data_IF_798523480562
#
_entry.id   IF_798523480562
#
_cell.length_a   1.000
_cell.length_b   1.000
_cell.length_c   1.000
_cell.angle_alpha   90.00
_cell.angle_beta   90.00
_cell.angle_gamma   90.00
#
_symmetry.space_group_name_H-M   'P 1'
#
loop_
_entity.id
_entity.type
_entity.pdbx_description
1 polymer ?
#
# COMPACT_ATOMS: atom_id res chain seq x y z
N UNK A 1 -12.11 -1.80 -9.22
CA UNK A 1 -12.52 -3.42 -9.36
C UNK A 1 -12.93 -3.39 -7.97
N UNK A 2 -14.15 -3.42 -7.49
CA UNK A 2 -14.64 -3.96 -6.41
C UNK A 2 -13.57 -4.48 -5.24
N UNK A 3 -13.05 -3.66 -4.42
CA UNK A 3 -12.27 -4.17 -3.42
C UNK A 3 -12.45 -5.47 -2.45
N UNK A 4 -10.78 -6.53 -3.19
CA UNK A 4 -10.86 -7.97 -3.12
C UNK A 4 -10.91 -7.81 -1.80
N UNK A 5 -11.65 -9.47 -1.02
CA UNK A 5 -11.49 -10.02 0.05
C UNK A 5 -9.58 -10.62 0.25
N UNK A 6 -9.08 -10.45 1.06
CA UNK A 6 -7.31 -11.11 0.87
C UNK A 6 -7.08 -11.95 1.81
N UNK A 7 -6.57 -13.03 1.77
CA UNK A 7 -6.26 -14.27 2.55
C UNK A 7 -5.20 -14.73 2.47
N UNK A 8 -4.33 -14.95 3.71
CA UNK A 8 -3.21 -15.36 3.49
C UNK A 8 -3.00 -17.00 2.73
N UNK A 9 -4.07 -18.16 3.20
CA UNK A 9 -5.05 -19.18 2.69
C UNK A 9 -5.79 -19.30 1.84
N UNK A 10 -5.84 -19.96 1.09
CA UNK A 10 -6.94 -20.46 -0.03
C UNK A 10 -8.06 -20.78 1.12
N UNK A 11 -9.34 -20.13 1.23
CA UNK A 11 -10.61 -20.54 2.02
C UNK A 11 -11.75 -21.13 0.94
N UNK A 12 -12.35 -22.26 0.87
CA UNK A 12 -12.94 -22.67 0.09
C UNK A 12 -14.52 -21.51 -0.05
N UNK A 13 -14.93 -21.57 1.36
CA UNK A 13 -15.99 -20.84 1.68
C UNK A 13 -16.06 -19.02 1.38
N UNK A 14 -15.13 -18.56 0.89
CA UNK A 14 -14.54 -17.35 1.13
C UNK A 14 -14.01 -16.79 -0.39
N UNK A 15 -14.34 -15.74 -1.20
CA UNK A 15 -14.50 -14.86 -2.20
C UNK A 15 -12.62 -14.71 -2.02
N UNK A 16 -12.04 -15.33 -2.25
CA UNK A 16 -10.79 -14.58 -1.74
C UNK A 16 -9.84 -14.04 -2.74
N UNK A 17 -8.54 -13.53 -2.87
CA UNK A 17 -7.53 -13.10 -3.31
C UNK A 17 -6.05 -13.63 -2.30
N UNK A 18 -5.21 -14.12 -3.03
CA UNK A 18 -3.53 -13.95 -2.32
C UNK A 18 -3.31 -12.58 -1.53
N UNK A 19 -3.42 -12.41 -0.08
CA UNK A 19 -3.22 -11.71 0.61
C UNK A 19 -1.45 -11.36 0.26
N UNK A 20 -1.31 -10.00 -0.37
CA UNK A 20 0.45 -9.44 -0.17
C UNK A 20 0.40 -8.20 0.39
N UNK A 21 1.77 -7.60 0.48
CA UNK A 21 1.61 -6.19 1.11
C UNK A 21 1.04 -5.34 0.00
N UNK A 22 1.28 -5.17 -1.08
CA UNK A 22 1.26 -4.36 -2.44
C UNK A 22 -0.44 -4.62 -2.43
N UNK A 23 -1.07 -5.88 -2.28
CA UNK A 23 -2.60 -5.60 -2.72
C UNK A 23 -3.51 -5.39 -1.28
N UNK A 24 -2.89 -4.83 -0.27
CA UNK A 24 -3.92 -4.43 0.89
C UNK A 24 -4.32 -2.84 0.72
N UNK A 25 -3.23 -2.04 0.37
CA UNK A 25 -3.88 -0.80 -0.44
C UNK A 25 -5.91 -0.67 -1.11
N UNK A 26 -5.72 -1.80 -1.61
CA UNK A 26 -7.24 -1.96 -2.26
C UNK A 26 -7.93 -2.95 -2.06
N UNK A 27 -7.49 -3.49 -0.65
CA UNK A 27 -8.56 -4.47 -0.22
C UNK A 27 -9.78 -4.25 0.54
N UNK A 28 -10.74 -4.85 0.56
CA UNK A 28 -12.39 -4.51 1.23
C UNK A 28 -11.77 -5.13 2.57
N UNK A 29 -11.13 -6.11 2.78
CA UNK A 29 -10.99 -6.61 4.30
C UNK A 29 -9.73 -7.74 3.95
N UNK A 30 -9.03 -8.03 4.85
CA UNK A 30 -8.11 -9.39 5.18
C UNK A 30 -8.73 -10.38 6.15
N UNK A 31 -8.81 -11.45 5.49
CA UNK A 31 -9.00 -12.95 6.54
C UNK A 31 -8.04 -13.65 6.94
N UNK A 32 -8.09 -13.24 7.95
CA UNK A 32 -6.85 -14.35 9.59
C UNK A 32 -7.06 -15.41 9.52
N UNK A 33 -7.15 -16.97 8.90
CA UNK A 33 -7.87 -17.87 8.80
C UNK A 33 -7.03 -18.88 10.11
N UNK A 34 -7.70 -19.54 11.13
CA UNK A 34 -6.27 -20.46 11.57
C UNK A 34 -5.98 -21.83 10.91
N UNK A 35 -4.82 -21.98 11.27
CA UNK A 35 -4.12 -22.99 10.43
C UNK A 35 -3.31 -23.63 10.86
N UNK A 36 -3.47 -23.93 12.45
CA UNK A 36 -2.90 -24.79 13.03
C UNK A 36 -1.25 -24.77 13.72
N UNK A 37 0.06 -24.04 13.10
CA UNK A 37 0.71 -23.34 13.21
C UNK A 37 0.89 -22.42 14.34
N UNK A 38 2.18 -22.85 15.72
CA UNK A 38 2.41 -22.04 16.61
C UNK A 38 2.14 -20.52 15.86
N UNK A 39 2.18 -19.53 16.88
CA UNK A 39 1.95 -18.20 16.98
C UNK A 39 3.73 -17.91 17.82
N UNK A 40 3.99 -18.38 19.21
CA UNK A 40 4.85 -17.92 19.81
C UNK A 40 6.13 -18.13 19.08
N UNK A 41 6.32 -19.22 18.21
CA UNK A 41 7.88 -19.17 18.01
C UNK A 41 7.58 -18.94 16.36
N UNK A 42 8.35 -17.73 15.90
CA UNK A 42 8.34 -17.36 14.54
C UNK A 42 9.66 -17.07 14.42
N UNK A 43 11.02 -16.94 15.24
CA UNK A 43 12.90 -16.05 14.62
C UNK A 43 12.81 -17.08 13.69
N UNK A 44 12.58 -18.40 13.30
CA UNK A 44 13.15 -18.99 12.39
C UNK A 44 12.02 -19.40 11.47
N UNK A 45 10.85 -18.78 11.40
CA UNK A 45 9.65 -19.53 11.01
C UNK A 45 9.39 -18.06 9.15
N UNK A 46 9.64 -17.96 8.05
CA UNK A 46 9.56 -17.00 7.02
C UNK A 46 8.18 -17.08 6.77
N UNK A 47 7.67 -17.91 6.90
CA UNK A 47 5.68 -18.29 6.63
C UNK A 47 5.14 -17.28 8.09
N UNK A 48 5.50 -17.54 8.82
CA UNK A 48 4.82 -16.82 9.94
C UNK A 48 5.55 -15.50 10.09
N UNK A 49 6.30 -15.26 9.86
CA UNK A 49 6.55 -13.70 9.70
C UNK A 49 6.16 -12.84 8.53
N UNK A 50 6.12 -13.25 7.34
CA UNK A 50 5.24 -12.56 6.81
C UNK A 50 3.80 -12.30 6.75
N UNK A 51 3.27 -13.17 7.56
CA UNK A 51 1.89 -13.16 8.32
C UNK A 51 1.52 -12.60 9.18
N UNK A 52 2.68 -12.33 10.03
CA UNK A 52 2.79 -11.13 11.17
C UNK A 52 3.12 -9.65 10.92
N UNK A 53 3.85 -9.74 9.33
CA UNK A 53 3.81 -8.70 8.60
C UNK A 53 2.49 -7.85 8.14
N UNK A 54 1.91 -9.02 7.72
CA UNK A 54 0.78 -8.78 6.52
C UNK A 54 -0.36 -7.94 7.61
N UNK A 55 -0.61 -9.02 8.73
CA UNK A 55 -1.33 -8.46 9.15
C UNK A 55 -1.43 -6.98 10.18
N UNK A 56 0.00 -6.47 10.57
CA UNK A 56 0.36 -5.45 11.36
C UNK A 56 0.45 -4.48 10.13
N UNK A 57 0.50 -4.56 8.86
CA UNK A 57 0.13 -3.80 8.07
C UNK A 57 -1.17 -3.75 7.53
N UNK A 58 -2.52 -4.39 7.69
CA UNK A 58 -3.40 -4.05 7.73
C UNK A 58 -3.74 -3.21 8.61
N UNK A 59 -3.70 -4.01 10.09
CA UNK A 59 -4.39 -3.31 11.16
C UNK A 59 -4.01 -1.60 10.86
N UNK A 60 -2.47 -1.36 10.60
CA UNK A 60 -1.78 0.33 10.50
C UNK A 60 -2.70 1.17 9.83
N UNK A 61 -3.11 0.15 8.28
CA UNK A 61 -3.63 0.58 7.64
C UNK A 61 -5.53 0.82 7.59
N UNK A 62 -5.98 0.50 8.79
CA UNK A 62 -7.22 0.23 9.13
C UNK A 62 -8.43 -0.47 8.38
N UNK A 63 -7.19 -1.58 7.73
CA UNK A 63 -8.13 -2.83 6.50
C UNK A 63 -8.93 -3.36 7.49
N UNK A 64 -10.49 -3.74 7.16
CA UNK A 64 -11.27 -4.53 8.00
C UNK A 64 -10.85 -5.87 8.58
N UNK A 65 -10.59 -6.32 9.22
CA UNK A 65 -9.52 -7.64 9.34
C UNK A 65 -10.66 -8.68 10.21
N UNK A 66 -11.15 -9.72 9.60
CA UNK A 66 -10.86 -11.27 10.57
C UNK A 66 -10.51 -11.94 10.68
N UNK A 67 -10.46 -12.53 12.13
CA UNK A 67 -8.69 -13.27 12.18
C UNK A 67 -9.36 -14.33 13.14
N UNK A 68 -9.15 -15.86 13.08
CA UNK A 68 -9.94 -16.51 14.07
C UNK A 68 -8.48 -17.87 14.15
N UNK A 69 -8.73 -18.71 15.32
CA UNK A 69 -8.19 -19.31 16.15
C UNK A 69 -6.22 -18.68 16.39
N UNK A 70 -5.39 -19.96 15.22
CA UNK A 70 -4.11 -19.02 15.66
C UNK A 70 -3.95 -17.89 14.36
N UNK A 71 -4.68 -17.39 13.70
CA UNK A 71 -4.86 -16.40 13.02
C UNK A 71 -5.33 -15.27 14.20
N UNK A 72 -5.99 -15.25 15.16
CA UNK A 72 -6.38 -14.16 16.06
C UNK A 72 -5.37 -13.83 17.22
N UNK A 73 -4.58 -15.21 17.44
CA UNK A 73 -3.23 -14.74 18.43
C UNK A 73 -2.48 -14.47 17.57
N UNK A 74 -2.08 -14.68 16.38
CA UNK A 74 -1.13 -13.58 15.46
C UNK A 74 -1.78 -12.45 15.61
N UNK A 75 -2.45 -11.70 15.03
CA UNK A 75 -3.30 -10.43 15.59
C UNK A 75 -3.24 -9.77 16.77
N UNK A 76 -3.78 -10.73 17.73
CA UNK A 76 -3.22 -10.59 19.65
C UNK A 76 -1.90 -10.13 20.06
N UNK A 77 -0.83 -10.80 19.10
CA UNK A 77 0.70 -10.93 19.15
C UNK A 77 0.97 -9.20 18.86
N UNK A 78 0.34 -9.09 17.69
CA UNK A 78 0.62 -7.90 16.69
C UNK A 78 0.20 -6.65 17.42
N UNK A 79 -0.69 -6.99 18.61
CA UNK A 79 -1.04 -5.45 19.31
C UNK A 79 -0.57 -5.97 20.04
N UNK A 80 0.89 -6.71 21.01
CA UNK A 80 1.62 -6.76 21.55
C UNK A 80 1.33 -7.81 22.88
N UNK A 81 -0.14 -8.73 22.68
CA UNK A 81 -0.83 -9.27 23.70
C UNK A 81 0.16 -10.63 23.76
N UNK A 82 1.02 -10.74 25.45
CA UNK A 82 1.18 -11.95 25.54
C UNK A 82 0.40 -13.02 25.00
N UNK A 83 1.23 -14.36 24.45
CA UNK A 83 0.96 -15.33 23.68
C UNK A 83 0.55 -16.81 24.44
N UNK A 84 0.02 -17.47 25.06
CA UNK A 84 -0.30 -18.62 25.82
C UNK A 84 -0.25 -19.30 25.11
N UNK A 85 -0.12 -21.04 25.55
CA UNK A 85 0.16 -22.16 24.92
C UNK A 85 -1.23 -23.04 25.69
N UNK A 86 -1.85 -23.71 24.63
CA UNK A 86 -2.57 -24.93 25.18
C UNK A 86 -3.71 -23.66 25.45
N UNK A 87 -5.08 -24.74 24.47
CA UNK A 87 -6.51 -24.31 24.35
C UNK A 87 -6.88 -24.27 22.87
N UNK A 88 -8.28 -24.15 22.50
CA UNK A 88 -8.87 -24.96 21.44
C UNK A 88 -8.35 -24.88 20.24
N UNK A 89 -7.11 -23.54 20.11
CA UNK A 89 -7.03 -24.03 18.89
C UNK A 89 -4.83 -23.89 18.46
N UNK A 90 -4.79 -24.41 20.21
CA UNK A 90 -3.51 -24.41 20.40
C UNK A 90 -2.74 -23.60 21.01
N UNK A 91 -2.40 -22.30 20.14
CA UNK A 91 -2.09 -20.53 20.44
C UNK A 91 -3.28 -19.88 20.66
N UNK A 92 -3.00 -19.40 21.83
CA UNK A 92 -3.48 -18.23 22.15
C UNK A 92 -3.50 -17.05 22.64
N UNK A 93 -4.28 -15.52 22.59
CA UNK A 93 -3.33 -14.59 23.65
C UNK A 93 -4.22 -13.85 24.49
N UNK A 94 -3.96 -13.60 25.85
CA UNK A 94 -4.41 -12.39 26.61
C UNK A 94 -5.24 -11.60 25.33
N UNK A 95 -6.16 -10.67 26.62
CA UNK A 95 -7.24 -9.23 25.54
C UNK A 95 -6.04 -8.41 25.66
N UNK A 96 -5.29 -8.00 23.75
CA UNK A 96 -4.80 -7.10 23.98
C UNK A 96 -5.40 -5.30 24.87
N UNK A 97 -4.13 -4.80 24.80
CA UNK A 97 -4.43 -3.23 25.55
C UNK A 97 -5.84 -2.36 24.57
N UNK A 98 -6.77 -2.19 25.36
CA UNK A 98 -7.63 -1.41 24.24
C UNK A 98 -8.68 -1.74 23.61
N UNK A 99 -8.58 -3.61 23.33
CA UNK A 99 -9.68 -4.41 23.06
C UNK A 99 -10.41 -4.54 23.58
N UNK A 100 -11.59 -4.97 22.74
CA UNK A 100 -13.47 -4.55 23.88
C UNK A 100 -13.10 -6.19 23.72
N UNK A 101 -13.69 -6.95 24.92
CA UNK A 101 -14.02 -8.46 24.53
C UNK A 101 -15.66 -8.49 24.97
N UNK A 102 -16.20 -8.69 23.96
CA UNK A 102 -17.41 -9.36 23.98
C UNK A 102 -18.13 -10.92 24.23
N UNK A 103 -16.96 -11.73 24.65
CA UNK A 103 -17.12 -13.06 25.08
C UNK A 103 -15.93 -13.78 25.40
N UNK A 104 -16.08 -14.46 26.67
CA UNK A 104 -14.52 -15.08 27.10
C UNK A 104 -15.36 -16.74 27.84
N UNK A 105 -14.24 -17.19 27.46
CA UNK A 105 -14.91 -19.02 27.88
C UNK A 105 -13.65 -19.54 29.00
N UNK A 106 -13.73 -19.29 29.95
CA UNK A 106 -12.72 -19.01 31.26
C UNK A 106 -12.05 -17.96 30.78
N UNK A 107 -10.88 -18.43 31.23
CA UNK A 107 -9.53 -17.14 30.88
C UNK A 107 -8.79 -16.35 29.35
N UNK A 108 -9.99 -17.73 28.56
CA UNK A 108 -9.47 -17.10 26.92
C UNK A 108 -10.63 -15.57 26.34
N UNK A 109 -10.02 -14.87 26.10
CA UNK A 109 -10.70 -14.10 25.33
C UNK A 109 -11.35 -14.26 24.26
N UNK A 110 -12.56 -15.33 24.22
CA UNK A 110 -13.36 -16.33 22.67
C UNK A 110 -13.56 -14.82 21.76
N UNK A 111 -14.13 -13.78 21.75
CA UNK A 111 -14.54 -13.05 21.08
C UNK A 111 -13.65 -11.40 21.48
N UNK A 112 -13.36 -10.85 20.28
CA UNK A 112 -12.62 -9.59 21.07
C UNK A 112 -12.46 -8.40 19.83
N UNK A 113 -13.10 -7.05 19.85
CA UNK A 113 -12.60 -5.93 18.84
C UNK A 113 -11.48 -5.65 19.01
N UNK A 114 -10.75 -4.82 17.79
CA UNK A 114 -9.87 -3.92 18.25
C UNK A 114 -9.75 -3.18 17.34
N UNK A 115 -10.36 -1.50 16.90
CA UNK A 115 -9.53 -0.86 15.96
C UNK A 115 -10.35 -1.44 14.75
N UNK A 116 -10.40 -1.96 13.42
CA UNK A 116 -10.99 -2.70 12.20
C UNK A 116 -10.82 -3.91 12.48
N UNK A 117 -10.48 -4.63 13.44
CA UNK A 117 -9.93 -5.86 13.62
C UNK A 117 -11.39 -6.58 14.87
N UNK A 118 -11.91 -7.58 13.92
CA UNK A 118 -12.39 -8.53 14.76
C UNK A 118 -11.97 -10.00 14.91
N UNK A 119 -11.69 -10.77 16.19
CA UNK A 119 -10.79 -11.70 16.21
C UNK A 119 -12.14 -13.35 17.55
N UNK A 120 -11.78 -13.96 16.60
CA UNK A 120 -12.71 -15.18 17.54
C UNK A 120 -11.36 -16.16 17.50
N UNK A 121 -11.01 -16.34 18.93
CA UNK A 121 -10.11 -17.25 19.42
C UNK A 121 -10.22 -18.60 19.45
N UNK A 122 -11.38 -19.49 18.70
CA UNK A 122 -11.75 -20.29 18.49
C UNK A 122 -11.44 -21.00 16.91
N UNK A 123 -10.67 -22.04 16.56
CA UNK A 123 -10.56 -22.67 15.56
C UNK A 123 -11.63 -22.78 14.63
N UNK A 124 -12.64 -22.50 14.55
CA UNK A 124 -13.70 -22.84 13.70
C UNK A 124 -14.02 -21.45 13.80
N UNK A 125 -14.60 -20.50 12.81
CA UNK A 125 -15.41 -19.46 12.63
C UNK A 125 -16.65 -19.19 12.85
N UNK A 126 -17.90 -18.76 13.92
CA UNK A 126 -19.43 -19.25 13.68
C UNK A 126 -19.20 -18.52 12.62
N UNK A 127 -20.54 -19.10 11.93
CA UNK A 127 -21.55 -18.58 10.60
C UNK A 127 -21.71 -16.82 11.05
N UNK A 128 -22.32 -16.57 11.83
CA UNK A 128 -22.39 -15.41 12.87
C UNK A 128 -21.79 -14.36 12.67
N UNK A 129 -20.45 -14.73 13.05
CA UNK A 129 -19.42 -13.63 12.73
C UNK A 129 -18.94 -13.60 11.51
N UNK A 130 -18.85 -14.46 10.86
CA UNK A 130 -18.54 -14.24 9.33
C UNK A 130 -19.82 -13.57 8.84
N UNK A 131 -20.78 -13.62 8.70
CA UNK A 131 -21.82 -13.14 8.42
C UNK A 131 -22.09 -11.41 8.92
N UNK A 132 -21.70 -10.71 10.23
CA UNK A 132 -21.69 -9.73 10.83
C UNK A 132 -20.14 -9.05 9.73
N UNK A 133 -19.34 -9.73 9.87
CA UNK A 133 -17.99 -8.72 9.30
C UNK A 133 -18.45 -8.94 7.94
N UNK A 134 -19.09 -9.17 7.13
CA UNK A 134 -19.56 -9.19 5.58
C UNK A 134 -20.49 -7.84 5.33
N UNK A 135 -21.47 -7.83 6.46
CA UNK A 135 -22.23 -7.22 6.61
C UNK A 135 -21.64 -5.60 6.85
N UNK A 136 -20.59 -5.52 7.66
CA UNK A 136 -19.42 -4.05 7.93
C UNK A 136 -19.18 -4.30 6.48
N UNK A 137 -18.82 -5.10 5.82
CA UNK A 137 -18.34 -4.76 4.66
C UNK A 137 -18.89 -3.78 3.44
N UNK A 138 -20.11 -4.57 3.71
CA UNK A 138 -21.36 -4.02 2.58
C UNK A 138 -21.39 -2.67 3.24
N UNK A 139 -21.64 -2.45 4.43
CA UNK A 139 -21.84 -1.14 4.57
C UNK A 139 -20.95 0.18 4.76
N UNK A 140 -19.82 -0.04 4.77
CA UNK A 140 -18.89 0.57 5.14
C UNK A 140 -18.74 1.23 4.01
N UNK A 141 -18.52 2.32 4.16
CA UNK A 141 -18.26 3.93 2.98
C UNK A 141 -17.39 3.24 2.29
N UNK A 142 -16.94 3.59 0.70
CA UNK A 142 -16.08 3.80 0.21
C UNK A 142 -14.78 4.34 0.43
N UNK A 143 -13.73 3.51 1.09
CA UNK A 143 -12.53 4.02 2.20
C UNK A 143 -11.63 4.90 0.92
N UNK A 144 -12.05 5.97 1.77
CA UNK A 144 -10.96 7.43 0.88
C UNK A 144 -9.78 6.99 0.91
N UNK A 145 -8.75 7.39 -0.02
CA UNK A 145 -7.15 6.79 -0.22
C UNK A 145 -6.47 7.72 1.00
N UNK A 146 -6.00 6.57 1.70
CA UNK A 146 -4.96 7.22 2.58
C UNK A 146 -4.33 8.41 2.44
N UNK A 147 -3.62 8.46 1.37
CA UNK A 147 -2.60 9.45 1.13
C UNK A 147 -2.67 8.90 -0.74
N UNK A 148 -2.26 10.60 -1.53
CA UNK A 148 -2.12 10.73 -2.99
C UNK A 148 -1.96 9.41 -3.84
N UNK A 149 -0.86 8.78 -3.43
CA UNK A 149 -0.36 7.24 -4.00
C UNK A 149 -1.59 6.05 -3.84
N UNK A 150 -2.20 5.99 -2.98
CA UNK A 150 -3.36 4.87 -3.01
C UNK A 150 -4.42 6.00 -4.05
N UNK A 151 -4.92 7.07 -3.95
CA UNK A 151 -5.78 7.79 -4.78
C UNK A 151 -5.42 7.19 -6.79
N UNK A 152 -4.15 7.38 -6.87
CA UNK A 152 -3.83 6.89 -8.12
C UNK A 152 -3.27 5.39 -8.58
N UNK A 153 -3.80 4.32 -7.14
CA UNK A 153 -3.98 2.94 -7.59
C UNK A 153 -2.61 2.44 -7.16
N UNK A 154 -1.32 2.89 -6.13
CA UNK A 154 -0.54 3.06 -5.95
C UNK A 154 1.17 2.56 -6.98
N UNK A 155 2.08 2.33 -6.27
CA UNK A 155 3.11 1.54 -7.23
C UNK A 155 3.04 0.87 -8.64
N UNK A 156 2.31 0.28 -8.15
CA UNK A 156 1.59 -1.03 -9.48
C UNK A 156 1.00 -0.05 -10.67
N UNK A 157 -0.08 0.34 -10.65
CA UNK A 157 -0.42 1.76 -11.36
C UNK A 157 0.56 2.51 -11.68
N UNK A 158 1.50 3.30 -11.08
CA UNK A 158 2.72 4.24 -11.55
C UNK A 158 3.42 3.58 -12.11
N UNK A 159 4.34 1.98 -12.31
CA UNK A 159 4.95 2.27 -13.30
C UNK A 159 4.43 1.41 -14.90
N UNK A 160 3.85 0.72 -15.14
CA UNK A 160 2.89 1.13 -16.73
C UNK A 160 3.13 2.22 -17.35
N UNK A 161 2.22 3.57 -16.43
CA UNK A 161 2.55 4.77 -16.46
C UNK A 161 4.07 5.50 -17.25
N UNK A 162 4.67 5.55 -16.18
CA UNK A 162 6.41 6.02 -16.12
C UNK A 162 6.47 5.00 -17.55
N UNK A 163 6.52 3.86 -17.84
CA UNK A 163 7.10 3.05 -18.62
C UNK A 163 6.57 4.16 -20.00
N UNK A 164 5.39 3.87 -20.24
CA UNK A 164 4.98 4.57 -21.19
C UNK A 164 5.12 5.94 -21.69
N UNK A 165 5.08 7.19 -20.39
CA UNK A 165 5.63 8.45 -20.57
C UNK A 165 7.16 8.51 -21.23
N UNK A 166 8.14 7.17 -20.45
CA UNK A 166 9.38 7.77 -20.83
C UNK A 166 10.12 7.16 -22.19
N UNK A 167 9.30 6.01 -22.10
CA UNK A 167 9.31 5.98 -24.08
C UNK A 167 9.00 6.70 -24.89
N UNK A 168 7.50 7.52 -24.34
CA UNK A 168 7.29 8.92 -24.92
C UNK A 168 8.38 10.02 -24.93
N UNK A 169 8.84 10.29 -24.02
CA UNK A 169 9.85 11.05 -23.82
C UNK A 169 11.57 10.99 -24.45
N UNK A 170 11.45 9.67 -24.69
CA UNK A 170 12.37 9.06 -25.39
C UNK A 170 12.74 9.89 -26.54
N UNK A 171 11.01 9.19 -27.62
CA UNK A 171 11.20 9.52 -29.09
C UNK A 171 10.88 10.78 -28.91
N UNK A 172 10.54 12.15 -28.48
CA UNK A 172 10.20 13.26 -28.76
C UNK A 172 11.31 13.71 -28.93
N UNK A 173 11.27 14.94 -30.25
CA UNK A 173 12.05 15.77 -30.58
C UNK A 173 12.50 17.11 -29.84
N UNK A 174 11.70 17.23 -28.66
CA UNK A 174 11.81 18.67 -28.11
C UNK A 174 12.98 17.54 -26.34
N UNK A 175 12.23 16.54 -26.17
CA UNK A 175 12.53 15.81 -24.69
C UNK A 175 13.98 14.83 -24.75
N UNK A 176 13.87 14.49 -26.19
CA UNK A 176 14.73 13.02 -26.73
C UNK A 176 15.85 13.41 -26.48
N UNK A 177 16.53 14.70 -27.05
CA UNK A 177 17.85 15.00 -26.78
C UNK A 177 18.39 15.14 -25.64
N UNK A 178 18.12 15.91 -24.81
CA UNK A 178 18.34 16.02 -23.07
C UNK A 178 18.21 14.67 -22.57
N UNK A 179 16.85 13.60 -22.77
CA UNK A 179 17.22 12.29 -21.92
C UNK A 179 18.79 11.58 -22.30
N UNK A 180 18.72 11.13 -23.98
CA UNK A 180 20.09 10.77 -24.84
C UNK A 180 21.18 11.19 -24.13
N UNK A 181 21.19 12.61 -23.89
CA UNK A 181 22.97 13.47 -22.92
C UNK A 181 22.91 12.62 -21.42
N UNK A 182 22.06 12.47 -21.17
CA UNK A 182 22.05 12.50 -19.42
C UNK A 182 21.35 10.98 -18.82
N UNK A 183 20.67 9.95 -19.88
CA UNK A 183 20.39 8.74 -19.53
C UNK A 183 20.59 7.46 -20.30
N UNK A 184 21.74 7.12 -19.97
CA UNK A 184 22.87 5.67 -20.70
C UNK A 184 21.95 4.31 -20.15
N UNK A 185 21.04 4.71 -18.63
CA UNK A 185 20.64 3.30 -17.91
C UNK A 185 18.76 3.41 -17.97
N UNK A 186 18.43 2.87 -18.70
CA UNK A 186 16.68 3.54 -18.49
C UNK A 186 15.98 2.36 -17.12
N UNK A 187 16.41 1.63 -17.31
CA UNK A 187 15.89 0.37 -16.16
C UNK A 187 16.03 1.22 -14.82
N UNK A 188 17.40 1.20 -14.75
CA UNK A 188 18.31 2.68 -13.79
C UNK A 188 17.26 3.77 -13.32
N UNK A 189 16.94 4.50 -14.46
CA UNK A 189 16.16 5.84 -14.38
C UNK A 189 14.60 5.48 -14.15
N UNK A 190 14.11 4.35 -15.13
CA UNK A 190 12.69 4.00 -14.10
C UNK A 190 12.42 4.03 -13.04
N UNK A 191 13.52 3.01 -12.44
CA UNK A 191 13.41 2.34 -10.90
C UNK A 191 13.53 4.05 -10.35
N UNK A 192 14.68 4.62 -10.37
CA UNK A 192 14.66 5.97 -9.80
C UNK A 192 13.47 6.94 -9.90
N UNK A 193 12.89 7.30 -10.94
CA UNK A 193 11.58 7.99 -11.19
C UNK A 193 10.64 7.89 -10.88
N UNK A 194 10.49 6.27 -10.36
CA UNK A 194 8.94 5.14 -9.66
C UNK A 194 9.00 5.77 -8.36
N UNK A 195 10.83 5.38 -7.73
CA UNK A 195 10.57 5.58 -6.21
C UNK A 195 10.55 7.08 -6.01
N UNK A 196 11.06 7.94 -6.89
CA UNK A 196 10.74 9.78 -6.47
C UNK A 196 9.22 9.48 -6.36
N UNK A 197 8.18 8.96 -7.38
CA UNK A 197 6.93 9.52 -7.58
C UNK A 197 6.28 8.98 -6.35
N UNK A 198 6.38 7.42 -5.77
CA UNK A 198 5.93 6.89 -4.72
C UNK A 198 6.50 7.81 -3.22
N UNK A 199 7.57 8.74 -3.33
CA UNK A 199 8.05 8.99 -1.94
C UNK A 199 7.03 10.62 -2.08
N UNK A 200 6.90 11.16 -3.55
CA UNK A 200 6.08 12.52 -3.68
C UNK A 200 4.67 12.02 -3.36
N UNK A 201 4.16 11.14 -3.64
CA UNK A 201 2.50 10.75 -3.15
C UNK A 201 2.40 10.09 -2.05
N UNK A 202 3.17 10.38 -1.19
CA UNK A 202 3.12 10.22 0.19
C UNK A 202 3.25 8.29 0.54
N UNK A 203 4.34 7.88 -0.33
CA UNK A 203 4.24 6.28 0.29
C UNK A 203 5.93 6.48 0.76
N UNK A 204 6.39 5.22 1.73
CA UNK A 204 7.38 5.54 2.34
C UNK A 204 8.62 6.19 1.37
N UNK A 205 9.89 6.64 1.94
CA UNK A 205 10.87 6.90 1.67
C UNK A 205 11.94 6.19 0.72
N UNK A 206 11.32 5.64 -0.09
CA UNK A 206 11.83 4.83 -1.78
C UNK A 206 12.89 5.75 -1.90
N UNK A 207 12.90 7.38 -2.40
CA UNK A 207 13.98 8.35 -3.04
C UNK A 207 14.56 8.99 -1.92
N UNK A 208 15.90 9.32 -2.31
CA UNK A 208 16.23 10.55 -1.00
C UNK A 208 17.08 11.36 -2.31
N UNK A 209 16.86 12.06 -2.55
CA UNK A 209 17.29 13.45 -3.18
C UNK A 209 16.65 15.04 -2.97
N UNK A 210 17.43 15.67 -4.25
CA UNK A 210 16.48 17.30 -3.95
C UNK A 210 16.42 17.22 -6.22
N UNK A 211 14.82 17.41 -5.86
CA UNK A 211 14.51 17.70 -7.76
C UNK A 211 15.42 18.49 -8.37
N UNK A 212 15.53 19.90 -7.28
CA UNK A 212 16.10 20.92 -8.47
C UNK A 212 17.56 20.85 -8.29
N UNK A 213 18.12 20.09 -7.33
CA UNK A 213 19.70 19.83 -7.74
C UNK A 213 19.82 19.25 -8.93
N UNK A 214 18.72 17.55 -9.01
CA UNK A 214 19.59 16.90 -10.02
C UNK A 214 18.90 17.44 -11.50
N UNK A 215 17.89 18.36 -11.41
CA UNK A 215 18.06 18.53 -12.89
C UNK A 215 18.56 19.99 -12.97
N UNK A 216 19.95 20.77 -12.16
CA UNK A 216 20.55 22.00 -12.24
C UNK A 216 21.89 21.37 -13.40
N UNK A 217 21.38 22.26 -14.42
CA UNK A 217 23.10 22.56 -15.21
C UNK A 217 22.36 21.74 -16.42
N UNK A 218 21.58 21.46 -16.37
CA UNK A 218 20.71 19.78 -17.45
C UNK A 218 20.09 20.80 -18.81
N UNK A 219 20.21 22.16 -19.29
CA UNK A 219 20.09 23.38 -19.83
C UNK A 219 18.08 22.71 -19.69
N UNK A 220 17.36 22.71 -19.11
CA UNK A 220 15.89 22.22 -19.20
C UNK A 220 14.99 24.11 -19.15
N UNK A 221 14.40 24.39 -19.99
CA UNK A 221 13.68 25.48 -20.09
C UNK A 221 11.89 25.10 -20.18
N UNK A 222 11.50 26.40 -20.30
CA UNK A 222 9.62 26.60 -20.52
C UNK A 222 9.41 25.25 -21.46
N UNK A 223 9.97 25.38 -22.50
CA UNK A 223 9.30 24.88 -23.83
C UNK A 223 9.71 22.82 -23.33
N UNK A 224 10.88 22.64 -22.74
CA UNK A 224 11.00 21.08 -21.99
C UNK A 224 9.99 21.11 -21.24
N UNK A 225 9.82 22.37 -20.11
CA UNK A 225 8.50 21.56 -18.90
C UNK A 225 7.07 21.40 -19.83
N UNK A 226 6.70 22.41 -20.40
CA UNK A 226 5.50 22.32 -21.36
C UNK A 226 5.37 20.92 -22.02
N UNK A 227 6.62 20.68 -22.81
CA UNK A 227 6.39 18.82 -23.43
C UNK A 227 6.27 18.06 -22.61
N UNK A 228 6.93 18.09 -21.22
CA UNK A 228 6.96 17.18 -20.45
C UNK A 228 5.54 16.95 -19.84
N UNK A 229 5.44 17.86 -19.11
CA UNK A 229 3.76 18.00 -18.59
C UNK A 229 2.83 17.63 -19.74
N UNK A 230 2.19 17.84 -21.20
CA UNK A 230 1.65 17.07 -22.22
C UNK A 230 1.94 15.55 -22.50
N UNK A 231 2.97 15.44 -22.42
CA UNK A 231 3.26 14.24 -22.79
C UNK A 231 3.15 12.87 -21.17
N UNK A 232 3.27 13.62 -20.17
CA UNK A 232 3.08 12.82 -18.61
C UNK A 232 1.47 13.06 -18.70
N UNK A 233 0.78 14.15 -19.44
CA UNK A 233 -0.92 14.06 -19.07
C UNK A 233 -1.64 13.12 -19.83
N UNK A 234 -1.17 13.01 -21.59
CA UNK A 234 -1.47 11.97 -22.49
C UNK A 234 -1.24 10.76 -21.55
N UNK A 235 -0.58 9.40 -21.04
CA UNK A 235 0.52 8.91 -20.29
C UNK A 235 -0.73 9.09 -18.82
N UNK A 236 -0.86 9.45 -18.36
CA UNK A 236 -1.42 9.72 -16.83
C UNK A 236 -2.96 9.15 -17.89
N UNK A 237 -3.85 9.86 -18.70
CA UNK A 237 -5.44 9.36 -18.86
C UNK A 237 -5.16 8.13 -19.69
N UNK A 238 -4.53 7.86 -20.26
CA UNK A 238 -3.56 6.09 -20.44
C UNK A 238 -4.07 5.10 -19.65
N UNK A 239 -3.74 5.48 -18.67
CA UNK A 239 -3.44 4.76 -17.53
C UNK A 239 -4.20 4.74 -16.20
N UNK A 240 -4.55 6.14 -15.77
CA UNK A 240 -5.34 6.06 -15.06
C UNK A 240 -6.92 6.51 -15.28
N UNK A 241 -7.73 6.42 -14.58
CA UNK A 241 -8.89 7.19 -13.89
C UNK A 241 -8.73 8.61 -14.28
N UNK A 242 -9.79 9.23 -14.77
CA UNK A 242 -9.53 11.04 -14.90
C UNK A 242 -9.33 11.50 -13.51
N UNK A 243 -10.09 11.39 -12.11
CA UNK A 243 -9.52 11.90 -11.11
C UNK A 243 -8.20 11.78 -10.79
N UNK A 244 -7.46 10.50 -10.98
CA UNK A 244 -6.12 10.05 -10.53
C UNK A 244 -5.36 10.49 -11.54
N UNK A 245 -5.81 10.50 -12.48
CA UNK A 245 -4.41 11.69 -13.64
C UNK A 245 -4.48 13.26 -13.44
N UNK A 246 -5.86 13.41 -13.44
CA UNK A 246 -5.50 14.80 -12.85
C UNK A 246 -5.03 15.55 -11.45
N UNK A 247 -5.22 14.77 -10.36
CA UNK A 247 -4.49 14.73 -8.88
C UNK A 247 -3.37 14.36 -9.50
N UNK A 248 -2.49 13.77 -9.72
CA UNK A 248 -0.66 13.51 -10.70
C UNK A 248 -0.84 14.76 -11.14
N UNK A 249 -1.47 15.18 -12.27
CA UNK A 249 -1.26 16.53 -12.94
C UNK A 249 -0.73 17.80 -12.48
N UNK A 250 -1.75 18.05 -11.54
CA UNK A 250 -1.95 18.74 -10.87
C UNK A 250 -0.81 18.83 -9.46
N UNK A 251 -0.13 17.38 -9.26
CA UNK A 251 1.19 17.58 -8.56
C UNK A 251 2.37 17.95 -9.48
N UNK A 252 2.34 17.61 -10.45
CA UNK A 252 3.58 17.76 -11.92
C UNK A 252 3.66 19.10 -11.80
N UNK A 253 2.40 19.67 -12.14
CA UNK A 253 2.83 20.90 -12.90
C UNK A 253 3.16 22.03 -11.46
N UNK A 254 3.07 21.74 -10.37
CA UNK A 254 3.16 22.51 -8.94
C UNK A 254 4.83 22.48 -8.87
N UNK A 255 5.24 20.57 -9.12
CA UNK A 255 6.40 20.48 -9.21
C UNK A 255 7.86 21.49 -10.34
N UNK A 256 6.77 21.09 -11.60
CA UNK A 256 7.36 22.01 -12.77
C UNK A 256 7.49 23.56 -12.61
N UNK A 257 6.89 24.19 -12.01
CA UNK A 257 6.89 25.57 -11.62
C UNK A 257 7.83 26.09 -11.03
N UNK A 258 8.16 25.42 -10.10
CA UNK A 258 9.44 25.29 -9.25
C UNK A 258 10.88 25.01 -9.79
N UNK A 259 10.97 24.26 -11.05
CA UNK A 259 11.92 24.09 -12.06
C UNK A 259 11.94 25.37 -12.59
N UNK A 260 11.09 25.74 -13.08
CA UNK A 260 11.03 26.69 -13.99
C UNK A 260 11.32 28.11 -13.54
N UNK A 261 11.06 28.47 -12.58
CA UNK A 261 11.47 29.84 -11.98
C UNK A 261 12.36 30.33 -11.08
N UNK A 262 13.62 29.32 -11.50
CA UNK A 262 15.00 30.11 -11.18
C UNK A 262 15.59 31.73 -11.50
N UNK A 263 15.71 32.45 -10.46
CA UNK A 263 16.69 33.66 -11.54
C UNK A 263 17.45 33.19 -11.54
N UNK A 264 18.02 34.06 -12.68
CA UNK A 264 19.03 33.90 -13.69
C UNK A 264 20.51 34.82 -12.49
N UNK A 265 21.12 33.40 -12.27
CA UNK A 265 22.59 33.66 -11.32
C UNK A 265 23.34 34.82 -12.23
N UNK A 266 23.64 36.00 -12.19
CA UNK A 266 23.89 36.95 -13.05
C UNK A 266 25.36 37.07 -13.45
N UNK A 267 25.70 37.55 -14.84
CA UNK A 267 26.53 37.47 -15.19
C UNK A 267 27.43 38.96 -14.40
N UNK A 268 28.47 38.92 -13.93
CA UNK A 268 29.69 40.20 -13.05
C UNK A 268 30.43 39.91 -13.85
N UNK A 269 31.09 41.32 -14.51
CA UNK A 269 32.35 41.50 -15.13
C UNK A 269 33.16 40.74 -16.10
#
# INVERSE_FOLDING_TARGET
MPDALLSPLPLPDWRTELATPEALPGAAGLLLPHDGEPVADVRERPDRWARLTLASEALRRGVPTLAWGTGAALAGRVLGAHVRHGGPAGDWTEAPRGAVVHAWEGELPLHWTHGSLTAWAGPTLPPERKAAFLAVLEEAPPRLPANPLEAVGGEAALRPLLADFYARARADEVLGPTFAAHVTDWDAHLERVTAFWVTMLGGGPAWRGNLNHVHAGLGIRGAHLERWLALFGEAARAHLPPEAADLLLARAGAMGERLGNRPRSGRVG
#
